data_IF_618203884123
#
_entry.id   IF_618203884123
#
_cell.length_a   1.000
_cell.length_b   1.000
_cell.length_c   1.000
_cell.angle_alpha   90.00
_cell.angle_beta   90.00
_cell.angle_gamma   90.00
#
_symmetry.space_group_name_H-M   'P 1'
#
loop_
_entity.id
_entity.type
_entity.pdbx_description
1 polymer ?
#
# COMPACT_ATOMS: atom_id res chain seq x y z
N UNK A 1 4.79 12.95 16.04
CA UNK A 1 4.23 11.37 16.62
C UNK A 1 4.68 11.80 18.21
N UNK A 2 5.91 12.27 18.25
CA UNK A 2 6.51 12.10 19.71
C UNK A 2 5.34 13.34 20.80
N UNK A 3 5.58 14.40 19.97
CA UNK A 3 4.29 15.48 20.73
C UNK A 3 2.90 14.58 21.48
N UNK A 4 2.39 13.32 20.91
CA UNK A 4 1.66 12.72 21.66
C UNK A 4 2.03 11.38 22.24
N UNK A 5 2.90 11.29 22.36
CA UNK A 5 3.49 9.88 22.86
C UNK A 5 3.57 8.71 22.10
N UNK A 6 3.63 8.78 20.87
CA UNK A 6 3.32 7.39 19.73
C UNK A 6 4.79 7.26 19.51
N UNK A 7 5.31 5.91 19.86
CA UNK A 7 6.60 5.64 19.06
C UNK A 7 5.86 5.43 17.63
N UNK A 8 7.51 5.13 17.18
CA UNK A 8 8.12 5.11 15.41
C UNK A 8 7.08 3.44 15.18
N UNK A 9 7.62 2.91 15.92
CA UNK A 9 7.08 1.38 15.73
C UNK A 9 5.33 1.45 15.66
N UNK A 10 4.55 2.41 15.93
CA UNK A 10 3.02 2.98 16.28
C UNK A 10 2.61 2.12 15.05
N UNK A 11 1.87 1.56 14.58
CA UNK A 11 1.22 1.39 13.13
C UNK A 11 0.38 2.64 12.43
N UNK A 12 0.01 2.93 11.39
CA UNK A 12 -0.80 3.70 10.91
C UNK A 12 -2.14 4.07 11.46
N UNK A 13 -2.83 2.65 11.40
CA UNK A 13 -4.19 2.97 12.07
C UNK A 13 -4.15 3.62 13.97
N UNK A 14 -2.83 3.48 14.46
CA UNK A 14 -2.95 4.02 15.90
C UNK A 14 -2.58 5.13 15.81
N UNK A 15 -2.05 5.50 14.73
CA UNK A 15 -1.90 7.26 14.41
C UNK A 15 -2.93 7.98 13.65
N UNK A 16 -3.47 7.32 13.04
CA UNK A 16 -4.65 8.58 11.91
C UNK A 16 -5.59 9.18 12.97
N UNK A 17 -6.05 8.84 13.69
CA UNK A 17 -7.35 9.65 15.19
C UNK A 17 -6.05 10.64 15.41
N UNK A 18 -5.34 10.57 16.07
CA UNK A 18 -4.55 11.23 17.24
C UNK A 18 -3.47 12.32 16.35
N UNK A 19 -2.84 12.21 14.83
CA UNK A 19 -1.97 12.53 14.06
C UNK A 19 -2.93 13.11 13.03
N UNK A 20 -3.16 12.22 12.04
CA UNK A 20 -3.44 12.37 10.94
C UNK A 20 -4.76 13.54 10.73
N UNK A 21 -5.95 12.51 11.02
CA UNK A 21 -7.31 13.55 11.28
C UNK A 21 -7.07 14.60 12.29
N UNK A 22 -6.31 14.48 13.17
CA UNK A 22 -6.27 15.54 14.23
C UNK A 22 -5.73 17.10 13.17
N UNK A 23 -4.89 16.87 12.21
CA UNK A 23 -4.00 17.61 11.29
C UNK A 23 -5.53 18.82 10.53
N UNK A 24 -6.30 18.23 10.06
CA UNK A 24 -7.35 18.96 9.28
C UNK A 24 -8.32 19.11 10.08
N UNK A 25 -8.57 18.63 11.30
CA UNK A 25 -9.87 18.56 12.45
C UNK A 25 -10.75 20.33 12.17
N UNK A 26 -9.70 21.36 11.91
CA UNK A 26 -10.10 22.70 12.52
C UNK A 26 -10.02 23.39 11.47
N UNK A 27 -10.05 22.27 9.73
CA UNK A 27 -9.67 23.10 9.03
C UNK A 27 -11.30 22.94 7.91
N UNK A 28 -11.31 23.54 6.82
CA UNK A 28 -12.49 24.16 5.80
C UNK A 28 -12.05 22.81 4.98
N UNK A 29 -12.56 21.89 4.47
CA UNK A 29 -11.96 21.16 3.22
C UNK A 29 -12.05 22.22 1.87
N UNK A 30 -11.32 22.38 1.06
CA UNK A 30 -11.13 22.70 -0.16
C UNK A 30 -11.98 21.95 -1.32
N UNK A 31 -12.52 20.74 -1.15
CA UNK A 31 -12.68 20.01 -2.27
C UNK A 31 -14.68 20.17 -2.08
N UNK A 32 -14.82 19.83 -0.50
CA UNK A 32 -16.44 19.83 -0.34
C UNK A 32 -17.18 21.00 0.80
N UNK A 33 -16.02 22.38 0.85
CA UNK A 33 -16.06 23.11 1.68
C UNK A 33 -17.26 22.52 3.22
N UNK A 34 -16.83 21.44 3.71
CA UNK A 34 -17.23 21.24 4.96
C UNK A 34 -15.98 21.17 6.10
N UNK A 35 -15.99 21.32 7.34
CA UNK A 35 -15.25 21.02 8.22
C UNK A 35 -14.36 20.24 8.30
N UNK A 36 -13.35 19.99 8.65
CA UNK A 36 -12.14 18.61 8.77
C UNK A 36 -11.94 18.03 7.22
N UNK A 37 -10.36 18.58 7.06
CA UNK A 37 -9.90 18.32 5.36
C UNK A 37 -8.48 17.36 5.47
N UNK A 38 -8.64 16.54 4.79
CA UNK A 38 -7.18 15.35 4.77
C UNK A 38 -5.84 16.19 5.10
N UNK A 39 -4.96 15.22 5.08
CA UNK A 39 -3.67 16.16 6.20
C UNK A 39 -3.20 16.70 5.35
N UNK A 40 -3.05 15.91 4.03
CA UNK A 40 -1.75 16.74 3.17
C UNK A 40 -2.72 18.30 2.59
N UNK A 41 -4.38 18.36 2.55
CA UNK A 41 -4.45 20.11 2.30
C UNK A 41 -4.41 20.97 3.81
N UNK A 42 -3.70 20.27 4.41
CA UNK A 42 -3.63 21.21 5.48
C UNK A 42 -2.61 21.52 6.24
N UNK A 43 -1.48 21.17 5.31
CA UNK A 43 -0.04 21.62 4.77
C UNK A 43 0.19 22.59 4.67
N UNK A 44 1.69 23.08 4.67
CA UNK A 44 1.88 24.61 4.50
C UNK A 44 2.60 24.40 3.19
N UNK A 45 2.42 25.86 2.06
CA UNK A 45 2.59 25.96 1.07
C UNK A 45 4.69 25.31 0.81
N UNK A 46 4.72 24.72 0.10
CA UNK A 46 5.89 23.65 -0.17
C UNK A 46 5.97 21.89 0.53
N UNK A 47 5.12 21.86 1.36
CA UNK A 47 5.12 20.24 1.50
C UNK A 47 4.41 19.06 1.34
N UNK A 48 3.67 20.13 0.12
CA UNK A 48 2.40 19.61 -0.63
C UNK A 48 3.13 19.45 -2.36
N UNK A 49 2.55 18.81 -2.87
CA UNK A 49 2.61 18.73 -4.98
C UNK A 49 2.22 17.87 -5.40
N UNK A 50 2.88 17.78 -6.58
CA UNK A 50 2.24 16.76 -7.61
C UNK A 50 2.72 15.52 -7.44
N UNK A 51 2.97 14.25 -7.44
CA UNK A 51 3.59 12.77 -7.33
C UNK A 51 3.26 12.43 -8.25
N UNK A 52 4.77 11.90 -9.05
CA UNK A 52 5.39 10.96 -9.56
C UNK A 52 5.22 9.40 -9.13
N UNK A 53 5.26 9.35 -7.90
CA UNK A 53 5.21 8.38 -6.90
C UNK A 53 3.84 8.17 -6.26
N UNK A 54 3.86 6.63 -5.78
CA UNK A 54 2.86 6.31 -5.08
C UNK A 54 3.01 4.96 -3.48
N UNK A 55 2.86 5.27 -2.56
CA UNK A 55 3.24 4.31 -1.75
C UNK A 55 1.45 3.24 -1.49
N UNK A 56 2.00 2.33 -2.47
CA UNK A 56 0.92 1.24 -1.81
C UNK A 56 1.81 -0.02 -0.43
N UNK A 57 1.01 0.18 0.43
CA UNK A 57 1.15 -0.33 1.56
C UNK A 57 0.38 -0.86 2.57
N UNK A 58 0.65 -1.36 3.40
CA UNK A 58 -0.64 -1.95 4.56
C UNK A 58 -0.39 -0.90 6.17
N UNK A 59 -1.95 -0.09 6.29
CA UNK A 59 -1.66 0.26 7.48
C UNK A 59 -1.19 -0.17 8.70
N UNK A 60 -0.85 -1.63 8.89
CA UNK A 60 -1.00 -2.00 9.88
C UNK A 60 0.96 -2.14 9.77
N UNK A 61 1.28 -1.17 9.17
CA UNK A 61 3.40 -1.30 9.12
C UNK A 61 3.51 -0.18 9.87
N UNK A 62 4.53 0.11 10.64
CA UNK A 62 4.82 1.20 11.60
C UNK A 62 5.39 1.98 10.63
N UNK A 63 5.12 3.18 11.37
CA UNK A 63 5.39 4.74 10.67
C UNK A 63 6.81 4.74 10.28
N UNK A 64 7.60 4.43 11.30
CA UNK A 64 8.89 4.30 11.26
C UNK A 64 9.59 3.33 9.81
N UNK A 65 9.19 2.17 9.61
CA UNK A 65 9.65 1.11 8.55
C UNK A 65 9.10 1.95 7.21
N UNK A 66 8.12 2.82 7.51
CA UNK A 66 7.63 3.42 6.43
C UNK A 66 8.37 4.31 5.84
N UNK A 67 8.69 5.19 6.67
CA UNK A 67 9.78 6.00 6.76
C UNK A 67 10.87 6.06 5.83
N UNK A 68 11.43 5.14 6.76
CA UNK A 68 12.67 4.67 6.76
C UNK A 68 13.16 4.08 5.16
N UNK A 69 11.77 3.12 4.89
CA UNK A 69 12.34 2.46 3.47
C UNK A 69 12.15 3.64 2.67
N UNK A 70 11.17 4.20 2.83
CA UNK A 70 11.29 5.78 1.58
C UNK A 70 12.63 6.34 1.65
N UNK A 71 13.27 6.86 2.41
CA UNK A 71 14.50 7.08 3.05
C UNK A 71 15.48 6.54 2.11
N UNK A 72 15.45 5.28 2.17
CA UNK A 72 16.07 4.40 1.84
C UNK A 72 16.34 4.29 0.22
N UNK A 73 14.80 4.13 -0.59
CA UNK A 73 14.85 4.16 -1.55
C UNK A 73 15.26 5.55 -2.69
N UNK A 74 14.93 6.56 -1.81
CA UNK A 74 15.03 8.22 -2.33
C UNK A 74 16.15 8.64 -2.18
N UNK A 75 17.24 8.11 -1.43
CA UNK A 75 18.35 8.45 -0.92
C UNK A 75 18.56 10.07 -0.16
N UNK A 76 19.37 10.28 -0.11
CA UNK A 76 19.85 11.92 0.42
C UNK A 76 19.81 12.88 -0.58
N UNK A 77 19.93 12.72 -2.01
CA UNK A 77 19.49 13.56 -2.61
C UNK A 77 18.21 14.06 -3.41
N UNK A 78 17.38 13.31 -3.44
CA UNK A 78 15.93 13.75 -3.58
C UNK A 78 14.80 14.04 -2.85
N UNK A 79 15.34 15.37 -1.77
CA UNK A 79 14.59 15.85 -0.62
C UNK A 79 13.61 17.00 -1.30
N UNK A 80 13.09 16.74 -2.88
CA UNK A 80 12.11 17.12 -4.18
C UNK A 80 10.88 16.46 -4.17
N UNK A 81 10.73 14.77 -4.36
CA UNK A 81 10.08 14.14 -4.54
C UNK A 81 8.74 13.84 -3.70
N UNK A 82 7.59 14.58 -4.24
CA UNK A 82 5.99 13.87 -3.65
C UNK A 82 5.99 12.82 -4.16
N UNK A 83 5.31 12.42 -2.75
CA UNK A 83 4.56 10.69 -2.54
C UNK A 83 3.51 10.79 -2.18
N UNK A 84 2.20 10.27 -3.17
CA UNK A 84 0.99 9.72 -2.75
C UNK A 84 1.12 8.49 -1.96
N UNK A 85 0.31 8.88 -0.48
CA UNK A 85 0.11 8.31 0.56
C UNK A 85 -1.68 8.20 1.06
N UNK A 86 -2.06 7.08 1.03
CA UNK A 86 -3.45 6.82 0.78
C UNK A 86 -4.13 7.36 2.32
N UNK A 87 -3.39 6.87 3.38
CA UNK A 87 -3.86 7.87 4.76
C UNK A 87 -3.43 9.14 4.66
N UNK A 88 -2.57 9.84 4.20
CA UNK A 88 -2.56 11.74 3.94
C UNK A 88 -3.34 12.27 3.47
N UNK A 89 -3.53 11.39 1.85
CA UNK A 89 -4.14 12.52 0.80
C UNK A 89 -5.91 11.76 1.01
N UNK A 90 -6.62 11.18 1.57
CA UNK A 90 -7.68 10.27 1.52
C UNK A 90 -8.21 11.48 2.77
N UNK A 91 -9.32 11.85 2.83
CA UNK A 91 -9.92 12.76 3.71
C UNK A 91 -11.06 11.76 5.22
N UNK A 92 -10.02 11.28 5.37
CA UNK A 92 -9.94 10.47 6.73
C UNK A 92 -11.28 11.09 7.87
N UNK A 93 -11.88 12.35 7.90
CA UNK A 93 -13.05 12.78 8.39
C UNK A 93 -13.92 12.45 7.23
N UNK A 94 -14.15 11.87 6.02
CA UNK A 94 -15.46 11.66 5.47
C UNK A 94 -15.67 10.36 5.54
N UNK A 95 -14.81 9.28 5.78
CA UNK A 95 -14.68 7.87 5.76
C UNK A 95 -14.94 7.59 7.33
N UNK A 96 -14.93 8.30 8.35
CA UNK A 96 -15.31 8.09 9.50
C UNK A 96 -16.58 8.74 9.89
N UNK A 97 -16.64 9.96 9.18
CA UNK A 97 -18.11 10.16 9.28
C UNK A 97 -19.65 8.92 8.63
N UNK A 98 -18.74 8.34 7.18
CA UNK A 98 -19.81 7.73 6.97
C UNK A 98 -19.92 6.20 7.65
N UNK A 99 -18.91 5.80 8.20
CA UNK A 99 -18.90 4.61 9.53
C UNK A 99 -19.70 4.96 10.48
N UNK A 100 -19.49 5.91 11.02
CA UNK A 100 -20.24 6.61 12.20
C UNK A 100 -21.99 6.63 12.16
N UNK A 101 -22.12 6.89 10.53
CA UNK A 101 -23.60 7.06 10.22
C UNK A 101 -23.65 5.73 10.23
N UNK A 102 -23.17 4.25 10.19
CA UNK A 102 -23.37 2.75 9.44
C UNK A 102 -23.25 3.03 8.63
N UNK A 103 -22.47 3.35 7.43
CA UNK A 103 -22.78 3.58 6.45
C UNK A 103 -20.72 3.61 6.13
N UNK A 104 -20.99 3.16 5.00
CA UNK A 104 -19.38 2.86 4.08
C UNK A 104 -19.30 3.89 3.08
N UNK A 105 -18.05 4.02 3.54
CA UNK A 105 -17.54 5.00 1.47
C UNK A 105 -17.78 3.81 0.24
N UNK A 106 -18.33 4.20 -0.41
CA UNK A 106 -19.17 3.19 -1.75
C UNK A 106 -17.70 2.63 -2.68
N UNK A 107 -17.52 1.43 -2.88
CA UNK A 107 -17.00 1.24 -3.33
C UNK A 107 -16.08 1.76 -4.72
N UNK A 108 -17.31 2.38 -5.58
CA UNK A 108 -16.82 3.38 -6.40
C UNK A 108 -15.99 4.67 -6.15
N UNK A 109 -16.22 5.15 -5.21
CA UNK A 109 -15.75 6.09 -4.76
C UNK A 109 -14.20 5.84 -4.15
N UNK A 110 -13.85 4.72 -3.60
CA UNK A 110 -12.69 4.04 -3.58
C UNK A 110 -11.76 3.70 -4.59
N UNK A 111 -12.69 3.03 -5.33
CA UNK A 111 -11.76 2.48 -6.89
C UNK A 111 -11.81 3.82 -7.79
N UNK A 112 -12.30 4.77 -7.65
CA UNK A 112 -12.01 6.02 -8.29
C UNK A 112 -11.09 6.36 -7.56
N UNK A 113 -11.07 6.84 -6.49
CA UNK A 113 -9.46 7.24 -5.71
C UNK A 113 -8.48 6.87 -5.56
N UNK A 114 -8.56 5.37 -5.53
CA UNK A 114 -7.43 4.60 -5.58
C UNK A 114 -7.14 3.69 -7.14
N UNK A 115 -7.58 3.72 -8.48
CA UNK A 115 -7.14 3.59 -9.68
C UNK A 115 -7.25 4.75 -10.08
N UNK A 116 -7.68 5.76 -10.35
CA UNK A 116 -7.20 7.08 -10.52
C UNK A 116 -6.32 7.78 -10.12
N UNK A 117 -5.45 7.27 -8.87
CA UNK A 117 -4.26 7.21 -8.40
C UNK A 117 -2.87 6.21 -9.08
N UNK A 118 -3.26 4.86 -8.70
CA UNK A 118 -2.22 4.50 -9.49
C UNK A 118 -2.12 4.35 -11.56
N UNK A 119 -3.31 5.08 -11.83
CA UNK A 119 -3.52 5.55 -13.78
C UNK A 119 -2.38 6.81 -13.71
N UNK A 120 -2.60 7.53 -12.44
CA UNK A 120 -2.30 8.86 -12.39
C UNK A 120 -0.68 9.17 -12.47
N UNK A 121 -0.03 8.32 -11.81
CA UNK A 121 1.25 8.13 -11.51
C UNK A 121 2.12 7.18 -12.29
N UNK A 122 3.33 7.44 -12.35
CA UNK A 122 4.29 6.90 -12.95
C UNK A 122 4.58 5.68 -12.50
N UNK A 123 5.19 5.76 -10.86
CA UNK A 123 5.87 4.71 -10.49
C UNK A 123 4.98 4.52 -9.04
N UNK A 124 5.10 3.24 -9.04
CA UNK A 124 3.89 2.35 -7.83
C UNK A 124 5.36 1.71 -7.13
N UNK A 125 5.20 2.24 -5.82
CA UNK A 125 6.40 1.56 -4.83
C UNK A 125 5.36 0.64 -3.54
N UNK A 126 5.44 -0.37 -3.88
CA UNK A 126 4.61 -1.54 -2.92
C UNK A 126 5.81 -2.35 -2.36
N UNK A 127 5.37 -1.44 -1.12
CA UNK A 127 5.90 -1.97 0.42
C UNK A 127 5.68 -3.22 0.91
N UNK A 128 6.58 -4.60 0.91
CA UNK A 128 6.05 -5.88 1.21
C UNK A 128 6.56 -5.61 2.85
N UNK A 129 5.99 -6.45 3.99
CA UNK A 129 6.42 -6.46 5.00
C UNK A 129 5.33 -7.66 5.58
N UNK A 130 5.84 -8.58 7.05
CA UNK A 130 7.07 -9.30 6.60
C UNK A 130 6.96 -9.93 5.42
N UNK A 131 8.37 -10.22 5.34
CA UNK A 131 8.60 -11.10 3.79
C UNK A 131 8.41 -12.26 4.27
N UNK A 132 8.32 -12.89 4.76
CA UNK A 132 7.89 -14.44 4.45
C UNK A 132 6.52 -14.61 4.49
N UNK A 133 5.53 -13.50 5.24
CA UNK A 133 4.18 -13.47 5.04
C UNK A 133 3.43 -12.61 4.58
N UNK A 134 3.64 -11.19 3.57
CA UNK A 134 3.46 -10.20 3.28
C UNK A 134 2.32 -10.11 3.22
N UNK A 135 2.00 -9.54 4.64
CA UNK A 135 0.82 -8.42 4.96
C UNK A 135 0.23 -7.92 3.56
N UNK A 136 0.58 -7.00 3.15
CA UNK A 136 0.19 -5.97 1.89
C UNK A 136 -0.12 -7.24 0.66
N UNK A 137 0.13 -8.60 0.61
CA UNK A 137 -0.52 -9.25 -0.24
C UNK A 137 -1.76 -9.90 0.42
N UNK A 138 -2.11 -9.47 1.43
CA UNK A 138 -3.64 -10.11 2.10
C UNK A 138 -3.88 -9.15 2.39
N UNK A 139 -4.12 -7.51 1.62
CA UNK A 139 -4.80 -6.92 1.51
C UNK A 139 -5.54 -6.97 0.13
N UNK A 140 -6.76 -6.75 0.04
CA UNK A 140 -7.46 -6.38 -1.30
C UNK A 140 -7.04 -5.27 -2.02
N UNK A 141 -7.03 -4.33 -1.14
CA UNK A 141 -6.57 -2.59 -1.97
C UNK A 141 -5.54 -2.90 -2.32
N UNK A 142 -4.30 -3.69 -1.90
CA UNK A 142 -2.78 -3.25 -1.84
C UNK A 142 -2.90 -4.59 -3.33
N UNK A 143 -3.58 -5.43 -3.39
CA UNK A 143 -3.53 -6.43 -4.37
C UNK A 143 -4.20 -5.58 -6.26
N UNK A 144 -5.51 -5.09 -5.62
CA UNK A 144 -6.23 -3.99 -6.58
C UNK A 144 -4.88 -3.48 -6.57
N UNK A 145 -4.23 -2.41 -6.25
CA UNK A 145 -3.30 -0.97 -6.50
C UNK A 145 -2.27 -2.31 -7.43
N UNK A 146 -1.93 -3.15 -7.55
CA UNK A 146 -0.61 -3.98 -7.97
C UNK A 146 -1.16 -4.82 -9.28
N UNK A 147 -2.58 -5.03 -9.26
CA UNK A 147 -3.30 -5.53 -10.33
C UNK A 147 -3.27 -4.39 -11.56
N UNK A 148 -3.87 -2.96 -10.97
CA UNK A 148 -3.74 -2.19 -12.03
C UNK A 148 -2.47 -1.58 -12.74
N UNK A 149 -1.48 -1.52 -11.71
CA UNK A 149 0.22 -1.23 -12.25
C UNK A 149 0.23 -2.08 -13.06
N UNK A 150 0.08 -3.55 -13.03
CA UNK A 150 0.60 -4.65 -14.19
C UNK A 150 -0.24 -4.63 -15.17
N UNK A 151 -1.65 -4.12 -15.48
CA UNK A 151 -2.48 -3.93 -16.64
C UNK A 151 -2.09 -2.89 -16.68
N UNK A 152 -2.09 -1.32 -16.57
CA UNK A 152 -1.67 -0.22 -17.07
C UNK A 152 -0.15 -0.25 -17.28
N UNK A 153 0.55 -1.02 -16.95
CA UNK A 153 2.19 -1.46 -17.45
C UNK A 153 2.76 0.00 -16.35
N UNK A 154 2.50 0.42 -15.46
CA UNK A 154 3.45 0.94 -14.45
C UNK A 154 4.29 0.65 -14.37
N UNK A 155 5.41 1.28 -13.41
CA UNK A 155 6.55 0.94 -13.17
C UNK A 155 6.02 0.58 -11.63
N UNK A 156 7.15 -0.24 -11.06
CA UNK A 156 6.05 -1.01 -9.76
C UNK A 156 7.95 -1.69 -9.40
N UNK A 157 7.93 -1.05 -8.25
CA UNK A 157 8.92 -1.39 -7.53
C UNK A 157 8.48 -2.00 -6.04
N UNK A 158 9.17 -3.33 -5.98
CA UNK A 158 8.68 -3.53 -4.47
C UNK A 158 9.60 -3.15 -3.24
N UNK A 159 9.25 -2.73 -2.09
CA UNK A 159 10.30 -2.22 -1.11
C UNK A 159 10.29 -3.09 -0.10
N UNK A 160 11.07 -3.03 1.03
CA UNK A 160 11.61 -3.65 1.89
C UNK A 160 11.79 -2.92 3.24
N UNK A 161 11.45 -3.06 4.45
CA UNK A 161 12.11 -2.56 5.48
C UNK A 161 13.67 -3.11 5.86
N UNK A 162 14.68 -2.14 6.16
CA UNK A 162 15.77 -2.66 6.45
C UNK A 162 15.99 -4.15 7.20
N UNK A 163 15.05 -4.07 8.35
CA UNK A 163 15.35 -5.16 9.48
C UNK A 163 14.76 -6.57 8.33
N UNK A 164 13.76 -6.33 7.42
CA UNK A 164 13.37 -7.46 6.59
C UNK A 164 14.14 -7.77 5.83
N UNK A 165 14.65 -7.21 4.81
CA UNK A 165 15.98 -7.35 4.19
C UNK A 165 16.77 -7.89 4.91
N UNK A 166 17.50 -8.16 6.13
CA UNK A 166 18.44 -8.63 6.72
C UNK A 166 17.99 -9.58 7.07
N UNK A 167 16.82 -10.13 7.26
CA UNK A 167 15.94 -11.51 7.87
C UNK A 167 15.46 -12.37 6.39
N UNK A 168 15.61 -11.56 5.40
CA UNK A 168 15.73 -12.21 3.92
C UNK A 168 17.27 -12.70 3.69
N UNK A 169 18.18 -11.58 4.20
CA UNK A 169 19.63 -12.04 3.90
C UNK A 169 19.64 -13.48 4.60
N UNK A 170 19.85 -13.55 6.23
CA UNK A 170 20.15 -14.82 6.83
C UNK A 170 19.45 -15.30 6.21
N UNK A 171 17.58 -16.17 5.86
CA UNK A 171 17.07 -17.34 5.49
C UNK A 171 17.93 -17.17 4.31
N UNK A 172 18.26 -16.33 3.12
CA UNK A 172 18.79 -17.40 2.06
C UNK A 172 20.15 -18.07 2.31
N UNK A 173 20.73 -17.08 3.36
CA UNK A 173 22.19 -18.27 3.79
C UNK A 173 21.84 -19.65 4.91
N UNK A 174 20.68 -19.75 5.34
CA UNK A 174 20.58 -21.22 6.22
C UNK A 174 19.46 -21.61 5.22
N UNK A 175 18.84 -21.35 4.92
CA UNK A 175 17.46 -22.49 3.73
C UNK A 175 17.72 -22.18 2.36
N UNK A 176 18.62 -21.26 1.91
CA UNK A 176 18.54 -21.35 0.28
C UNK A 176 17.68 -20.77 -0.02
N UNK A 177 17.15 -21.18 -1.37
CA UNK A 177 16.01 -20.33 -1.90
C UNK A 177 14.65 -21.72 -1.46
N UNK A 178 14.68 -22.03 -0.63
CA UNK A 178 13.86 -22.74 -0.70
C UNK A 178 12.47 -21.98 0.34
N UNK A 179 13.27 -21.36 1.61
CA UNK A 179 12.28 -19.84 1.81
C UNK A 179 11.12 -18.96 0.69
N UNK A 180 11.92 -18.65 -0.22
CA UNK A 180 11.60 -17.90 -1.39
C UNK A 180 10.50 -18.36 -1.40
N UNK A 181 10.39 -20.09 -2.14
CA UNK A 181 9.13 -20.60 -3.36
C UNK A 181 8.40 -20.88 -2.13
N UNK A 182 8.11 -20.78 -1.02
CA UNK A 182 7.53 -20.98 0.18
C UNK A 182 6.56 -19.79 0.35
N UNK A 183 7.07 -18.59 0.15
CA UNK A 183 6.28 -17.24 0.22
C UNK A 183 5.64 -17.24 -1.32
N UNK A 184 6.49 -17.67 -2.07
CA UNK A 184 5.60 -17.50 -3.64
C UNK A 184 4.37 -18.29 -3.40
N UNK A 185 4.70 -19.55 -3.39
CA UNK A 185 4.00 -20.49 -3.02
C UNK A 185 2.30 -20.20 -2.84
N UNK A 186 2.59 -19.44 -1.07
CA UNK A 186 1.71 -19.16 -0.57
C UNK A 186 0.90 -18.00 -1.07
N UNK A 187 1.34 -16.84 -1.94
CA UNK A 187 0.87 -15.60 -2.20
C UNK A 187 -0.69 -16.40 -3.15
N UNK A 188 -1.94 -16.16 -2.91
CA UNK A 188 -2.97 -16.08 -3.45
C UNK A 188 -3.88 -14.84 -3.25
N UNK A 189 -3.97 -14.11 -3.86
CA UNK A 189 -4.61 -12.76 -3.80
C UNK A 189 -6.11 -12.72 -3.67
N UNK A 190 -6.83 -14.10 -3.78
CA UNK A 190 -8.27 -14.26 -3.79
C UNK A 190 -8.09 -14.60 -2.05
N UNK A 191 -7.04 -14.90 -1.26
CA UNK A 191 -6.97 -15.39 0.01
C UNK A 191 -6.67 -13.81 1.24
N UNK A 192 -7.28 -12.76 0.45
CA UNK A 192 -6.91 -10.85 0.16
C UNK A 192 -7.91 -10.93 1.26
N UNK A 193 -8.16 -9.79 2.15
CA UNK A 193 -9.07 -9.29 3.21
C UNK A 193 -9.42 -8.09 3.17
N UNK A 194 -10.30 -7.11 3.32
CA UNK A 194 -10.67 -6.19 2.97
C UNK A 194 -11.31 -6.10 4.50
N UNK A 195 -11.88 -4.38 5.22
CA UNK A 195 -12.60 -4.33 6.00
C UNK A 195 -14.19 -4.17 5.97
N UNK A 196 -14.23 -4.22 4.68
CA UNK A 196 -15.22 -4.07 4.81
C UNK A 196 -15.38 -5.28 3.44
N UNK A 197 -16.25 -6.65 3.40
CA UNK A 197 -15.97 -7.52 2.95
C UNK A 197 -16.65 -7.64 1.26
N UNK A 198 -17.59 -6.34 1.06
CA UNK A 198 -18.09 -6.54 -0.20
C UNK A 198 -17.15 -5.65 -1.23
N UNK A 199 -15.97 -5.16 -0.78
CA UNK A 199 -14.78 -4.39 -0.99
C UNK A 199 -13.48 -5.98 -2.48
N UNK A 200 -14.00 -6.77 -1.43
CA UNK A 200 -13.07 -7.81 -2.07
C UNK A 200 -13.81 -8.51 -3.05
N UNK A 201 -15.35 -8.82 -2.50
CA UNK A 201 -16.18 -9.21 -3.54
C UNK A 201 -15.37 -8.35 -5.08
N UNK A 202 -16.23 -6.85 -5.20
CA UNK A 202 -15.69 -5.91 -6.22
C UNK A 202 -14.39 -6.46 -6.43
N UNK A 203 -13.79 -6.07 -6.05
CA UNK A 203 -12.10 -6.30 -6.24
C UNK A 203 -12.15 -7.52 -7.32
N UNK A 204 -12.40 -8.77 -6.89
CA UNK A 204 -12.20 -9.70 -7.42
C UNK A 204 -12.82 -9.95 -8.89
N UNK A 205 -14.56 -9.42 -8.74
CA UNK A 205 -15.07 -9.29 -9.79
C UNK A 205 -14.89 -8.54 -10.77
N UNK A 206 -13.72 -7.00 -10.51
CA UNK A 206 -13.11 -6.40 -11.31
C UNK A 206 -12.10 -7.19 -12.28
N UNK A 207 -11.15 -8.10 -11.83
CA UNK A 207 -10.42 -8.96 -12.30
C UNK A 207 -11.50 -9.81 -13.08
N UNK A 208 -12.42 -10.64 -13.05
CA UNK A 208 -12.96 -11.76 -13.75
C UNK A 208 -14.68 -11.46 -13.49
N UNK A 209 -15.04 -11.12 -14.25
CA UNK A 209 -16.58 -10.55 -13.89
C UNK A 209 -17.49 -11.93 -14.33
N UNK A 210 -17.17 -12.93 -14.68
CA UNK A 210 -17.55 -14.17 -14.90
C UNK A 210 -17.51 -15.18 -14.08
N UNK A 211 -16.66 -15.18 -13.19
CA UNK A 211 -16.33 -16.24 -12.44
C UNK A 211 -17.11 -16.51 -11.40
N UNK A 212 -17.39 -18.24 -11.20
CA UNK A 212 -18.45 -18.50 -10.37
C UNK A 212 -17.43 -18.76 -9.04
N UNK A 213 -16.84 -19.47 -9.03
CA UNK A 213 -15.39 -19.64 -7.90
C UNK A 213 -14.41 -18.55 -8.40
N UNK A 214 -13.50 -17.94 -7.38
CA UNK A 214 -12.16 -17.24 -7.65
C UNK A 214 -11.15 -18.09 -7.72
N UNK A 215 -11.37 -19.01 -7.02
CA UNK A 215 -10.13 -20.26 -6.84
C UNK A 215 -9.97 -21.01 -8.29
N UNK A 216 -10.73 -20.89 -8.82
CA UNK A 216 -10.81 -22.15 -10.28
C UNK A 216 -10.88 -20.98 -11.36
N UNK A 217 -10.43 -19.28 -11.32
CA UNK A 217 -10.59 -18.45 -12.40
C UNK A 217 -9.43 -18.27 -12.86
N UNK A 218 -9.49 -19.02 -14.13
CA UNK A 218 -8.03 -18.67 -14.39
C UNK A 218 -7.36 -17.11 -15.36
N UNK A 219 -8.40 -15.89 -15.11
CA UNK A 219 -7.60 -14.55 -14.88
C UNK A 219 -7.68 -14.61 -13.37
N UNK A 220 -8.01 -14.64 -12.10
CA UNK A 220 -7.53 -14.62 -11.13
C UNK A 220 -5.93 -15.24 -11.28
N UNK A 221 -5.93 -16.47 -11.51
CA UNK A 221 -4.56 -17.49 -11.61
C UNK A 221 -3.25 -16.41 -12.55
N UNK A 222 -4.27 -16.42 -13.25
CA UNK A 222 -3.15 -15.44 -14.69
C UNK A 222 -2.36 -14.39 -13.97
N UNK A 223 -3.15 -13.36 -12.76
CA UNK A 223 -2.69 -12.59 -11.95
C UNK A 223 -1.81 -13.05 -10.97
N UNK A 224 -2.29 -13.73 -10.11
CA UNK A 224 -1.20 -14.92 -9.34
C UNK A 224 0.17 -15.09 -9.87
N UNK A 225 -0.20 -15.66 -10.76
CA UNK A 225 1.60 -15.45 -11.71
C UNK A 225 2.08 -14.87 -11.84
N UNK A 226 1.38 -13.68 -11.88
CA UNK A 226 2.37 -12.14 -13.09
C UNK A 226 2.34 -11.81 -11.27
N UNK A 227 2.03 -11.88 -9.97
CA UNK A 227 2.67 -10.91 -8.74
C UNK A 227 3.75 -11.73 -8.42
N UNK A 228 3.38 -13.32 -8.23
CA UNK A 228 4.45 -14.25 -7.93
C UNK A 228 6.07 -13.40 -8.76
N UNK A 229 5.88 -13.66 -10.36
CA UNK A 229 6.99 -13.56 -11.03
C UNK A 229 7.57 -12.29 -10.30
N UNK A 230 6.93 -11.20 -10.41
CA UNK A 230 7.45 -9.63 -10.10
C UNK A 230 7.94 -9.36 -8.80
N UNK A 231 7.64 -10.11 -7.76
CA UNK A 231 8.20 -10.51 -6.21
C UNK A 231 9.16 -11.39 -5.97
N UNK A 232 9.37 -12.46 -7.25
CA UNK A 232 10.24 -12.85 -7.42
C UNK A 232 11.60 -12.70 -8.18
N UNK A 233 11.51 -11.88 -9.08
CA UNK A 233 12.61 -10.46 -9.95
C UNK A 233 12.71 -10.06 -9.09
N UNK A 234 12.21 -9.44 -7.85
CA UNK A 234 12.90 -8.21 -7.09
C UNK A 234 13.24 -9.19 -5.74
N UNK A 235 12.99 -10.14 -5.40
CA UNK A 235 13.66 -11.00 -4.42
C UNK A 235 15.27 -11.60 -5.18
N UNK A 236 15.15 -11.86 -6.45
CA UNK A 236 16.57 -11.91 -7.22
C UNK A 236 17.47 -11.05 -6.79
N UNK A 237 16.48 -10.16 -7.68
CA UNK A 237 17.51 -8.53 -8.09
C UNK A 237 18.22 -8.24 -6.69
N UNK A 238 17.42 -8.03 -5.35
CA UNK A 238 18.08 -7.57 -4.22
C UNK A 238 18.86 -8.53 -3.62
N UNK A 239 18.96 -10.11 -3.70
CA UNK A 239 19.65 -10.92 -3.45
C UNK A 239 21.19 -10.74 -3.60
N UNK A 240 21.36 -10.88 -5.15
CA UNK A 240 22.28 -10.06 -6.40
C UNK A 240 23.17 -8.99 -5.66
N UNK A 241 22.55 -8.01 -5.35
CA UNK A 241 23.13 -6.88 -4.72
C UNK A 241 24.01 -6.87 -3.39
N UNK A 242 23.92 -8.53 -3.14
CA UNK A 242 24.68 -8.86 -2.19
C UNK A 242 25.88 -9.57 -2.21
N UNK A 243 26.07 -10.11 -3.59
CA UNK A 243 27.24 -10.64 -4.01
C UNK A 243 28.03 -9.90 -4.82
N UNK A 244 28.02 -8.70 -4.78
CA UNK A 244 29.12 -7.40 -4.90
C UNK A 244 29.49 -7.04 -3.53
#
# INVERSE_FOLDING_TARGET
MENVGLPRSSPVYAIEESVIRKKGEKLICPKDNRLGTSYVDALVDGDAGLSNYMLSYSWGYPVGDIADTLSDFFGEESLHEFIWICCLCINQHRVKEAQAAGQTVSFAEFEEAFGRRVEGVGHILAMMSPWQEPRYIRRVWCVFEFSIAIKERKELTVLMPQAEKDSFRLALFETGLQGIYDVLASLRIQDASASVEEDKINILKSIDPDAIDYNDSAKVGALNTKVRQRIQQWLVNTAVQWLE
#
